data_IF_736916428476
#
_entry.id   IF_736916428476
#
_cell.length_a   1.000
_cell.length_b   1.000
_cell.length_c   1.000
_cell.angle_alpha   90.00
_cell.angle_beta   90.00
_cell.angle_gamma   90.00
#
_symmetry.space_group_name_H-M   'P 1'
#
loop_
_entity.id
_entity.type
_entity.pdbx_description
1 polymer ?
#
# COMPACT_ATOMS: atom_id res chain seq x y z
N UNK A 1 11.50 2.49 6.28
CA UNK A 1 11.82 3.62 5.48
C UNK A 1 10.88 3.54 4.16
N UNK A 2 11.43 2.45 3.56
CA UNK A 2 11.28 2.27 1.94
C UNK A 2 9.58 1.66 1.59
N UNK A 3 9.21 0.99 2.92
CA UNK A 3 7.85 -0.02 2.53
C UNK A 3 6.74 0.96 2.82
N UNK A 4 6.92 1.97 3.31
CA UNK A 4 5.80 3.45 4.40
C UNK A 4 5.95 4.26 2.50
N UNK A 5 6.87 4.49 1.97
CA UNK A 5 7.19 5.00 0.57
C UNK A 5 6.13 4.46 -0.76
N UNK A 6 6.66 2.95 -0.41
CA UNK A 6 5.74 2.22 -1.37
C UNK A 6 4.46 2.30 -1.08
N UNK A 7 3.87 1.61 0.50
CA UNK A 7 2.89 1.43 0.56
C UNK A 7 1.94 3.17 0.53
N UNK A 8 2.29 4.15 0.74
CA UNK A 8 1.66 5.66 0.08
C UNK A 8 2.02 5.84 -1.38
N UNK A 9 2.54 5.07 -1.92
CA UNK A 9 3.00 5.58 -3.25
C UNK A 9 1.88 4.48 -4.28
N UNK A 10 1.66 3.13 -3.63
CA UNK A 10 0.58 2.41 -4.55
C UNK A 10 -0.58 2.85 -3.70
N UNK A 11 -0.74 3.30 -2.37
CA UNK A 11 -2.55 3.87 -1.72
C UNK A 11 -2.85 5.04 -2.84
N UNK A 12 -1.70 5.97 -3.31
CA UNK A 12 -1.54 6.93 -4.17
C UNK A 12 -1.95 6.74 -5.89
N UNK A 13 -1.76 6.09 -6.10
CA UNK A 13 -2.14 5.33 -7.76
C UNK A 13 -3.61 4.92 -7.33
N UNK A 14 -3.97 3.88 -6.92
CA UNK A 14 -5.38 3.32 -6.41
C UNK A 14 -6.32 4.56 -6.37
N UNK A 15 -6.01 5.37 -5.35
CA UNK A 15 -6.63 7.25 -5.35
C UNK A 15 -6.92 7.47 -6.60
N UNK A 16 -5.58 7.01 -7.51
CA UNK A 16 -5.48 8.47 -8.32
C UNK A 16 -6.70 7.76 -9.57
N UNK A 17 -6.69 6.07 -9.79
CA UNK A 17 -7.26 5.60 -10.68
C UNK A 17 -8.83 5.93 -10.09
N UNK A 18 -9.04 6.11 -9.05
CA UNK A 18 -10.35 6.06 -8.89
C UNK A 18 -10.42 7.52 -9.07
N UNK A 19 -10.03 8.48 -8.85
CA UNK A 19 -11.03 9.99 -8.73
C UNK A 19 -10.90 9.93 -10.46
N UNK A 20 -10.01 9.96 -11.16
CA UNK A 20 -9.86 9.58 -12.73
C UNK A 20 -11.41 8.96 -12.86
N UNK A 21 -11.62 7.99 -12.36
CA UNK A 21 -13.10 7.11 -13.33
C UNK A 21 -14.45 8.20 -12.19
N UNK A 22 -13.83 8.66 -11.54
CA UNK A 22 -15.22 9.82 -10.86
C UNK A 22 -15.47 11.08 -11.33
N UNK A 23 -14.46 11.33 -12.23
CA UNK A 23 -13.96 12.29 -13.00
C UNK A 23 -14.62 12.89 -14.22
N UNK A 24 -14.26 11.14 -14.89
CA UNK A 24 -15.22 11.11 -16.47
C UNK A 24 -16.18 10.68 -16.59
N UNK A 25 -16.83 9.74 -15.84
CA UNK A 25 -17.59 9.13 -15.73
C UNK A 25 -19.00 9.98 -14.20
N UNK A 26 -18.64 9.96 -13.21
CA UNK A 26 -19.43 10.08 -12.50
C UNK A 26 -20.08 11.75 -11.72
N UNK A 27 -19.12 12.68 -12.24
CA UNK A 27 -18.96 13.97 -12.12
C UNK A 27 -20.54 15.02 -12.35
N UNK A 28 -20.86 14.43 -13.47
CA UNK A 28 -21.97 15.34 -14.26
C UNK A 28 -23.58 14.24 -13.89
N UNK A 29 -23.17 13.57 -13.25
CA UNK A 29 -24.70 12.74 -12.54
C UNK A 29 -25.64 13.45 -11.73
N UNK A 30 -26.66 13.41 -11.72
CA UNK A 30 -27.26 14.06 -10.48
C UNK A 30 -27.24 13.05 -8.73
N UNK A 31 -26.76 12.21 -9.02
CA UNK A 31 -26.54 11.18 -7.86
C UNK A 31 -25.98 11.35 -6.96
N UNK A 32 -26.45 13.04 -6.24
CA UNK A 32 -25.20 13.85 -5.16
C UNK A 32 -24.84 13.15 -3.93
N UNK A 33 -25.87 12.52 -3.22
CA UNK A 33 -25.56 11.77 -2.02
C UNK A 33 -24.77 10.08 -2.16
N UNK A 34 -25.06 9.72 -3.51
CA UNK A 34 -24.81 8.35 -3.56
C UNK A 34 -23.07 8.49 -4.48
N UNK A 35 -23.08 9.70 -4.98
CA UNK A 35 -21.33 9.96 -5.27
C UNK A 35 -20.80 10.71 -3.95
N UNK A 36 -21.25 11.49 -3.33
CA UNK A 36 -20.41 11.71 -2.08
C UNK A 36 -20.04 10.04 -1.23
N UNK A 37 -21.14 9.50 -0.96
CA UNK A 37 -20.65 8.48 -0.11
C UNK A 37 -19.45 7.87 -0.69
N UNK A 38 -20.15 7.38 -2.11
CA UNK A 38 -18.69 6.48 -3.40
C UNK A 38 -17.14 7.08 -2.82
N UNK A 39 -17.29 8.13 -3.31
CA UNK A 39 -16.16 9.39 -2.65
C UNK A 39 -15.21 9.12 -1.60
N UNK A 40 -16.14 8.88 -0.38
CA UNK A 40 -15.06 9.01 1.36
C UNK A 40 -15.26 7.38 1.14
N UNK A 41 -15.87 6.40 0.58
CA UNK A 41 -16.10 5.30 1.14
C UNK A 41 -14.93 4.46 0.02
N UNK A 42 -15.08 4.71 -1.07
CA UNK A 42 -13.67 4.53 -2.11
C UNK A 42 -12.38 4.95 -1.93
N UNK A 43 -12.55 5.95 -1.59
CA UNK A 43 -11.18 6.27 -0.80
C UNK A 43 -10.64 5.75 0.22
N UNK A 44 -11.28 5.45 1.51
CA UNK A 44 -11.01 4.44 2.66
C UNK A 44 -10.47 3.06 2.19
N UNK A 45 -11.09 2.37 0.76
CA UNK A 45 -10.96 1.22 0.36
C UNK A 45 -9.71 1.30 -0.46
N UNK A 46 -8.80 2.26 -1.35
CA UNK A 46 -7.92 2.55 -1.90
C UNK A 46 -6.53 2.49 -0.71
N UNK A 47 -7.03 2.80 0.75
CA UNK A 47 -5.99 2.83 1.67
C UNK A 47 -5.61 1.43 1.91
N UNK A 48 -6.64 0.54 2.01
CA UNK A 48 -6.73 -1.07 2.18
C UNK A 48 -6.48 -1.68 1.05
N UNK A 49 -6.50 -1.58 0.25
CA UNK A 49 -6.15 -2.56 -1.18
C UNK A 49 -4.17 -2.85 -0.65
N UNK A 50 -3.43 -2.02 -0.79
CA UNK A 50 -2.50 -2.32 -0.71
C UNK A 50 -1.87 -3.56 0.65
N UNK A 51 -2.36 -3.29 1.35
CA UNK A 51 -2.42 -4.21 2.41
C UNK A 51 -2.57 -5.70 1.96
N UNK A 52 -3.74 -5.87 0.83
CA UNK A 52 -3.29 -7.57 0.71
C UNK A 52 -2.39 -7.21 -0.39
N UNK A 53 -1.79 -8.57 0.13
CA UNK A 53 -0.46 -9.14 -1.05
C UNK A 53 -0.95 -10.71 -1.59
N UNK A 54 -0.59 -10.37 -3.15
CA UNK A 54 -1.33 -11.57 -3.46
C UNK A 54 0.01 -12.17 -3.80
N UNK A 55 -0.07 -13.59 -3.52
CA UNK A 55 1.72 -14.59 -4.30
C UNK A 55 1.23 -14.70 -5.55
N UNK A 56 2.34 -14.36 -6.68
CA UNK A 56 2.36 -15.19 -8.16
C UNK A 56 3.01 -15.97 -8.46
N UNK A 57 2.40 -17.12 -9.36
CA UNK A 57 3.08 -17.93 -9.18
C UNK A 57 4.38 -17.93 -10.06
N UNK A 58 4.40 -16.78 -10.78
CA UNK A 58 5.27 -16.57 -11.84
C UNK A 58 6.67 -15.91 -11.16
N UNK A 59 6.44 -15.65 -9.69
CA UNK A 59 8.09 -15.73 -9.15
C UNK A 59 8.66 -16.70 -9.12
N UNK A 60 8.07 -17.98 -9.22
CA UNK A 60 9.10 -18.75 -8.79
C UNK A 60 9.68 -19.38 -10.44
N UNK A 61 8.98 -19.16 -11.48
CA UNK A 61 9.64 -19.49 -12.96
C UNK A 61 10.55 -18.40 -12.97
N UNK A 62 11.05 -16.68 -12.71
CA UNK A 62 11.37 -16.30 -12.76
C UNK A 62 12.65 -16.19 -12.12
N UNK A 63 13.23 -16.75 -10.89
CA UNK A 63 13.74 -17.44 -10.42
C UNK A 63 14.92 -18.32 -10.82
N UNK A 64 14.04 -19.47 -11.54
CA UNK A 64 14.35 -20.32 -12.33
C UNK A 64 15.43 -20.21 -13.36
N UNK A 65 14.84 -19.16 -13.87
CA UNK A 65 16.44 -18.66 -15.03
C UNK A 65 17.22 -17.29 -14.70
N UNK A 66 16.96 -16.64 -13.46
CA UNK A 66 18.22 -16.07 -13.00
C UNK A 66 19.34 -16.48 -12.04
N UNK A 67 19.39 -18.15 -11.94
CA UNK A 67 20.40 -18.05 -11.53
C UNK A 67 21.28 -18.48 -12.26
N UNK A 68 21.48 -17.72 -13.05
CA UNK A 68 22.87 -17.33 -13.88
C UNK A 68 23.93 -16.86 -13.61
N UNK A 69 24.74 -17.27 -12.68
CA UNK A 69 25.97 -16.72 -12.50
C UNK A 69 26.34 -15.39 -12.06
N UNK A 70 25.97 -15.46 -10.50
CA UNK A 70 27.14 -14.50 -9.47
C UNK A 70 27.96 -15.72 -9.44
N UNK A 71 28.98 -14.88 -9.47
CA UNK A 71 30.19 -15.33 -9.20
C UNK A 71 31.00 -14.25 -7.95
N UNK A 72 31.46 -15.21 -6.85
CA UNK A 72 31.34 -14.96 -5.69
C UNK A 72 32.43 -13.37 -5.28
N UNK A 73 33.04 -13.32 -6.86
CA UNK A 73 33.85 -11.79 -6.93
C UNK A 73 32.84 -10.87 -7.00
N UNK A 74 31.82 -10.82 -7.54
CA UNK A 74 30.50 -9.79 -7.85
C UNK A 74 30.24 -9.46 -6.42
N UNK A 75 29.58 -10.01 -5.59
CA UNK A 75 29.02 -10.20 -3.90
C UNK A 75 30.21 -8.94 -2.70
N UNK A 76 31.14 -9.37 -3.17
CA UNK A 76 32.45 -8.36 -2.36
C UNK A 76 32.59 -6.91 -3.13
N UNK A 77 32.37 -6.76 -4.45
CA UNK A 77 32.43 -5.73 -4.67
C UNK A 77 30.72 -4.94 -4.85
N UNK A 78 30.09 -5.47 -5.16
CA UNK A 78 28.81 -4.81 -4.57
C UNK A 78 28.55 -4.59 -3.35
N UNK A 79 28.89 -5.00 -1.78
CA UNK A 79 29.16 -4.15 -0.89
C UNK A 79 30.15 -2.82 -0.74
N UNK A 80 30.90 -3.14 -1.73
CA UNK A 80 31.76 -1.54 -1.54
C UNK A 80 31.57 -0.21 -2.43
N UNK A 81 30.13 -0.76 -3.20
CA UNK A 81 29.77 0.28 -4.02
C UNK A 81 28.53 0.14 -3.28
N UNK A 82 27.58 -0.39 -2.62
CA UNK A 82 26.48 0.21 -2.54
C UNK A 82 26.94 1.11 -1.23
N UNK A 83 28.15 1.34 -0.26
CA UNK A 83 28.44 2.36 1.05
C UNK A 83 28.88 4.18 0.05
N UNK A 84 28.53 4.07 -1.49
CA UNK A 84 28.61 5.38 -2.15
C UNK A 84 27.25 5.97 -2.54
N UNK A 85 26.04 4.74 -2.55
CA UNK A 85 24.73 5.69 -3.01
C UNK A 85 24.40 6.14 -2.30
N UNK A 86 23.87 7.44 -3.22
CA UNK A 86 22.91 8.48 -2.20
C UNK A 86 21.99 8.35 -1.66
N UNK A 87 21.48 8.65 -0.92
CA UNK A 87 20.39 7.90 0.30
C UNK A 87 18.96 8.88 -0.18
N UNK A 88 18.66 8.54 -1.43
CA UNK A 88 17.48 8.90 -2.20
C UNK A 88 16.43 9.03 -1.15
N UNK A 89 16.18 7.48 -0.67
CA UNK A 89 15.18 7.23 -0.10
C UNK A 89 14.54 7.95 1.78
N UNK A 90 15.78 8.56 1.77
CA UNK A 90 15.70 9.68 3.19
C UNK A 90 15.17 11.09 3.18
N UNK A 91 15.81 11.28 2.00
CA UNK A 91 15.67 12.69 1.25
C UNK A 91 14.05 12.66 0.74
N UNK A 92 13.84 11.68 0.00
CA UNK A 92 11.91 11.46 -0.47
C UNK A 92 11.44 11.65 0.57
N UNK A 93 11.71 10.60 1.88
CA UNK A 93 11.16 10.80 3.07
C UNK A 93 10.88 11.94 3.79
N UNK A 94 12.28 13.12 4.00
CA UNK A 94 12.35 14.38 4.02
C UNK A 94 11.11 15.18 3.45
N UNK A 95 11.52 15.12 2.50
CA UNK A 95 10.41 16.06 1.75
C UNK A 95 8.83 15.86 1.83
N UNK A 96 8.80 14.33 1.96
CA UNK A 96 7.22 13.90 2.32
C UNK A 96 6.63 14.37 3.39
N UNK A 97 7.78 14.18 4.46
CA UNK A 97 6.91 14.97 5.85
C UNK A 97 7.16 16.14 5.90
N UNK A 98 8.10 17.22 5.55
CA UNK A 98 8.00 18.63 5.14
C UNK A 98 6.81 19.04 4.86
N UNK A 99 6.28 18.41 3.45
CA UNK A 99 4.92 18.81 2.75
C UNK A 99 3.79 18.66 3.67
N UNK A 100 3.84 17.51 4.54
CA UNK A 100 2.58 17.07 5.14
C UNK A 100 2.72 18.04 6.44
N UNK A 101 4.02 18.64 7.14
CA UNK A 101 3.87 19.45 8.12
C UNK A 101 3.24 20.85 7.45
N UNK A 102 3.66 20.92 6.23
CA UNK A 102 3.37 22.82 5.51
C UNK A 102 1.82 22.27 5.60
N UNK A 103 1.39 20.96 5.11
CA UNK A 103 -0.78 21.20 4.68
C UNK A 103 -0.87 20.98 5.96
N UNK A 104 -0.09 20.08 7.33
CA UNK A 104 -1.19 20.78 8.23
C UNK A 104 -1.31 21.97 8.99
N UNK A 105 -0.06 22.55 9.03
CA UNK A 105 0.05 24.18 9.28
C UNK A 105 -0.98 24.59 8.63
N UNK A 106 -1.26 24.07 7.28
CA UNK A 106 -1.88 25.23 6.45
C UNK A 106 -3.70 25.06 7.10
N UNK A 107 -3.94 23.61 7.30
CA UNK A 107 -5.41 23.53 7.55
C UNK A 107 -5.26 23.79 9.28
N UNK A 108 -4.32 23.61 10.11
CA UNK A 108 -4.65 24.20 11.43
C UNK A 108 -4.38 25.99 11.64
N UNK A 109 -3.89 26.64 11.32
CA UNK A 109 -4.07 28.04 10.44
C UNK A 109 -5.38 28.31 10.11
N UNK A 110 -6.07 27.49 9.16
CA UNK A 110 -7.69 27.83 8.54
C UNK A 110 -8.50 27.25 9.45
N UNK A 111 -8.29 26.13 10.23
CA UNK A 111 -9.40 25.87 11.09
C UNK A 111 -9.15 27.33 12.30
N UNK A 112 -8.02 27.42 12.51
CA UNK A 112 -7.86 28.63 13.56
C UNK A 112 -8.69 30.01 13.36
N UNK A 113 -8.72 30.54 12.42
CA UNK A 113 -9.43 31.17 11.35
C UNK A 113 -10.39 31.34 11.56
N UNK A 114 -10.86 30.70 11.24
CA UNK A 114 -12.65 30.00 11.34
C UNK A 114 -13.50 29.96 12.78
N UNK A 115 -12.55 28.97 13.61
CA UNK A 115 -12.89 29.16 14.92
C UNK A 115 -12.92 30.63 15.76
N UNK A 116 -12.06 31.38 15.41
CA UNK A 116 -12.05 32.76 15.92
C UNK A 116 -13.76 33.73 15.55
N UNK A 117 -14.07 33.19 14.00
CA UNK A 117 -14.96 33.78 13.48
C UNK A 117 -16.13 33.23 14.24
N UNK A 118 -16.41 32.23 14.45
CA UNK A 118 -17.25 31.65 15.39
C UNK A 118 -17.44 32.09 16.71
N UNK A 119 -17.04 32.50 17.49
CA UNK A 119 -16.76 33.14 18.72
C UNK A 119 -17.22 34.53 18.82
N UNK A 120 -16.91 35.38 17.56
CA UNK A 120 -17.38 36.60 17.97
C UNK A 120 -18.63 36.95 17.55
N UNK A 121 -19.51 36.05 17.28
CA UNK A 121 -20.61 36.00 16.58
C UNK A 121 -21.76 35.68 17.96
N UNK A 122 -23.47 36.28 18.48
CA UNK A 122 -24.09 35.79 18.58
C UNK A 122 -24.88 34.93 18.90
N UNK A 123 -25.09 33.72 19.91
CA UNK A 123 -25.40 32.37 19.52
C UNK A 123 -26.92 32.60 19.83
N UNK A 124 -27.79 32.10 18.92
CA UNK A 124 -29.44 31.87 18.64
C UNK A 124 -29.48 29.98 18.67
N UNK A 125 -29.99 29.18 19.54
CA UNK A 125 -30.38 28.32 19.59
C UNK A 125 -31.40 27.56 18.80
N UNK A 126 -31.74 27.25 17.53
CA UNK A 126 -32.80 26.95 16.62
C UNK A 126 -32.78 24.83 16.87
N UNK A 127 -33.96 24.18 16.76
CA UNK A 127 -33.95 22.62 17.01
C UNK A 127 -33.12 22.02 16.50
N UNK A 128 -32.59 22.34 15.33
CA UNK A 128 -31.01 21.36 14.71
C UNK A 128 -29.95 21.91 14.72
N UNK A 129 -29.76 23.11 14.84
CA UNK A 129 -28.67 23.27 14.99
C UNK A 129 -28.27 24.74 15.86
N UNK A 130 -26.77 25.33 15.79
CA UNK A 130 -26.54 26.94 16.42
C UNK A 130 -26.41 27.82 15.64
N UNK A 131 -27.59 28.82 15.54
CA UNK A 131 -27.41 30.07 14.59
C UNK A 131 -26.53 31.30 15.33
N UNK A 132 -25.13 31.58 14.85
CA UNK A 132 -24.25 32.19 15.11
C UNK A 132 -24.27 33.52 14.32
N UNK A 133 -25.17 34.83 15.09
CA UNK A 133 -26.00 36.26 14.07
C UNK A 133 -24.41 37.19 14.33
N UNK A 134 -23.48 37.21 12.84
CA UNK A 134 -22.31 38.04 12.82
C UNK A 134 -23.15 39.69 12.49
N UNK A 135 -22.79 40.98 13.37
CA UNK A 135 -22.76 42.20 12.84
C UNK A 135 -21.62 42.22 12.11
N UNK A 136 -20.66 41.74 11.68
CA UNK A 136 -19.79 41.44 10.52
C UNK A 136 -20.30 41.40 9.08
N UNK A 137 -20.10 41.93 7.98
CA UNK A 137 -20.76 41.56 6.75
C UNK A 137 -20.15 40.57 5.98
N UNK A 138 -20.18 39.12 6.45
CA UNK A 138 -19.19 37.59 6.15
C UNK A 138 -20.37 36.98 5.37
N UNK A 139 -19.45 36.33 4.64
CA UNK A 139 -20.22 34.98 3.52
C UNK A 139 -20.99 34.26 4.96
N UNK A 140 -21.87 33.54 4.46
CA UNK A 140 -22.66 32.61 4.94
C UNK A 140 -21.93 31.65 5.12
N UNK A 141 -21.80 30.34 6.47
CA UNK A 141 -21.32 29.17 6.63
C UNK A 141 -21.80 28.33 7.21
N UNK A 142 -21.67 27.30 7.17
CA UNK A 142 -21.86 26.25 8.32
C UNK A 142 -20.50 25.25 8.39
N UNK A 143 -20.68 24.93 10.07
CA UNK A 143 -19.16 24.30 10.74
C UNK A 143 -19.87 22.97 11.82
N UNK A 144 -19.67 21.41 11.39
CA UNK A 144 -20.40 21.22 12.48
C UNK A 144 -22.00 21.20 12.70
N UNK A 145 -22.23 21.72 13.84
CA UNK A 145 -24.29 22.03 14.31
C UNK A 145 -24.08 23.54 14.19
N UNK A 146 -23.09 24.32 13.65
CA UNK A 146 -22.65 25.99 13.82
C UNK A 146 -23.44 26.36 12.29
N UNK A 147 -24.35 27.08 12.46
CA UNK A 147 -25.09 28.09 11.24
C UNK A 147 -24.25 29.22 11.12
N UNK A 148 -23.09 29.85 10.79
CA UNK A 148 -22.94 31.21 10.97
C UNK A 148 -23.30 32.02 9.88
N UNK A 149 -23.93 33.29 10.03
CA UNK A 149 -24.64 34.23 9.13
C UNK A 149 -24.53 35.51 9.31
N UNK A 150 -24.24 36.65 8.37
CA UNK A 150 -24.59 38.16 8.81
C UNK A 150 -25.94 37.90 9.51
N UNK A 151 -26.42 39.35 10.09
CA UNK A 151 -27.19 39.74 10.04
C UNK A 151 -28.14 40.47 8.99
N UNK A 152 -27.69 40.87 8.20
CA UNK A 152 -28.12 41.36 6.77
C UNK A 152 -28.89 40.30 6.20
N UNK A 153 -28.00 38.70 5.65
CA UNK A 153 -28.11 37.48 5.53
C UNK A 153 -29.12 37.28 6.02
N UNK A 154 -29.48 37.27 7.05
CA UNK A 154 -30.66 36.81 8.04
C UNK A 154 -32.10 37.49 7.87
N UNK A 155 -31.78 38.49 7.87
CA UNK A 155 -32.92 39.16 7.45
C UNK A 155 -33.42 39.48 5.89
N UNK A 156 -33.11 39.64 5.15
CA UNK A 156 -33.01 39.87 3.62
C UNK A 156 -33.13 38.22 2.94
N UNK A 157 -32.57 37.21 3.24
CA UNK A 157 -32.47 35.87 2.47
C UNK A 157 -32.58 34.83 3.23
N UNK A 158 -33.71 34.46 3.89
CA UNK A 158 -34.16 33.28 4.80
C UNK A 158 -34.23 32.09 3.99
N UNK A 159 -33.99 31.77 2.34
CA UNK A 159 -33.58 30.63 1.98
C UNK A 159 -31.80 30.58 1.93
N UNK A 160 -31.03 31.11 2.52
CA UNK A 160 -29.93 30.71 2.87
C UNK A 160 -29.82 30.26 3.99
N UNK A 161 -30.37 30.61 4.95
CA UNK A 161 -30.60 30.05 6.62
C UNK A 161 -31.16 28.37 6.59
N UNK A 162 -32.24 28.42 5.02
CA UNK A 162 -32.50 26.91 4.80
C UNK A 162 -31.50 26.33 4.21
N UNK A 163 -30.48 26.50 3.02
CA UNK A 163 -29.32 25.90 2.53
C UNK A 163 -28.34 25.79 3.65
N UNK A 164 -28.10 26.59 4.37
CA UNK A 164 -26.84 26.01 5.73
C UNK A 164 -27.24 25.15 6.71
N UNK A 165 -28.52 25.21 7.39
CA UNK A 165 -29.12 24.01 7.88
C UNK A 165 -29.53 23.23 7.27
N UNK A 166 -29.10 22.56 5.68
CA UNK A 166 -28.80 21.22 4.40
C UNK A 166 -27.64 20.94 4.96
N UNK A 167 -26.32 21.91 4.74
CA UNK A 167 -24.71 21.36 5.25
C UNK A 167 -24.36 21.17 6.94
N UNK A 168 -25.57 21.63 7.80
CA UNK A 168 -25.72 20.90 8.91
C UNK A 168 -26.20 19.69 9.05
N UNK A 169 -27.52 19.94 8.53
CA UNK A 169 -28.42 18.27 8.64
C UNK A 169 -27.18 17.00 7.43
N UNK A 170 -26.96 17.10 6.51
CA UNK A 170 -25.90 16.31 5.98
C UNK A 170 -24.91 16.01 6.19
N UNK A 171 -24.50 16.53 7.40
CA UNK A 171 -23.09 16.40 8.14
C UNK A 171 -22.00 16.69 7.23
N UNK A 172 -22.00 17.58 6.29
CA UNK A 172 -20.91 18.26 5.38
C UNK A 172 -19.55 18.40 5.76
N UNK A 173 -19.67 18.89 6.84
CA UNK A 173 -18.37 19.45 7.69
C UNK A 173 -17.63 17.97 8.32
N UNK A 174 -18.34 17.31 8.65
CA UNK A 174 -17.31 15.49 8.74
C UNK A 174 -16.79 15.22 7.39
N UNK A 175 -17.06 15.10 6.34
CA UNK A 175 -17.08 15.13 5.11
C UNK A 175 -15.70 15.65 5.02
N UNK A 176 -15.38 16.67 5.02
CA UNK A 176 -14.42 17.73 4.54
C UNK A 176 -13.46 17.59 6.00
N UNK A 177 -13.61 17.01 7.16
CA UNK A 177 -12.93 17.18 7.71
C UNK A 177 -11.57 15.48 7.91
N UNK A 178 -12.72 14.28 7.13
CA UNK A 178 -12.17 12.90 6.66
C UNK A 178 -11.55 13.07 5.52
N UNK A 179 -12.36 14.11 4.17
CA UNK A 179 -11.19 14.27 3.32
C UNK A 179 -9.84 15.01 3.75
N UNK A 180 -10.21 15.59 4.61
CA UNK A 180 -8.53 16.45 5.19
C UNK A 180 -7.40 15.72 5.35
N UNK A 181 -7.61 14.44 5.65
CA UNK A 181 -6.97 13.33 6.43
C UNK A 181 -6.30 12.87 5.01
N UNK A 182 -7.12 12.33 4.13
CA UNK A 182 -6.50 11.97 3.04
C UNK A 182 -5.53 13.03 2.25
N UNK A 183 -6.63 14.52 2.38
CA UNK A 183 -5.28 15.56 1.43
C UNK A 183 -3.84 15.62 2.25
N UNK A 184 -3.65 15.63 3.57
CA UNK A 184 -2.95 15.57 4.58
C UNK A 184 -1.40 14.05 3.71
N UNK A 185 -2.33 13.12 3.99
CA UNK A 185 -1.69 12.10 3.56
C UNK A 185 -0.81 11.76 1.95
N UNK A 186 -1.92 12.82 1.01
CA UNK A 186 -1.39 12.45 -0.37
C UNK A 186 -1.42 13.79 -0.68
N UNK A 187 -0.70 14.55 -0.02
CA UNK A 187 -0.60 16.49 -0.49
C UNK A 187 0.32 16.71 -1.64
N UNK A 188 0.68 15.84 -2.32
CA UNK A 188 1.42 15.52 -3.14
C UNK A 188 0.41 14.94 -4.75
N UNK A 189 -0.54 14.39 -4.30
CA UNK A 189 -1.18 13.92 -5.98
C UNK A 189 -2.16 15.02 -5.57
N UNK A 190 -2.24 15.74 -7.45
CA UNK A 190 -2.39 16.56 -7.42
C UNK A 190 -4.56 16.44 -7.93
N UNK A 191 -4.85 15.20 -8.16
CA UNK A 191 -5.95 14.82 -7.89
C UNK A 191 -6.99 14.78 -6.80
N UNK A 192 -6.08 14.46 -5.68
CA UNK A 192 -6.81 14.80 -4.33
C UNK A 192 -7.30 16.32 -3.90
N UNK A 193 -6.68 16.85 -4.62
CA UNK A 193 -7.05 18.49 -4.80
C UNK A 193 -8.42 18.72 -5.21
N UNK A 194 -8.70 18.05 -6.68
CA UNK A 194 -9.41 19.02 -7.71
C UNK A 194 -10.43 18.10 -6.98
N UNK A 195 -10.05 16.49 -6.58
CA UNK A 195 -11.15 15.47 -5.74
C UNK A 195 -11.96 16.67 -4.69
N UNK A 196 -11.10 16.81 -3.80
CA UNK A 196 -11.71 18.13 -2.49
C UNK A 196 -12.67 18.88 -3.05
N UNK A 197 -12.65 19.93 -4.14
CA UNK A 197 -13.35 20.89 -5.03
C UNK A 197 -14.32 20.21 -5.58
N UNK A 198 -14.62 18.97 -6.21
CA UNK A 198 -15.82 18.54 -6.56
C UNK A 198 -16.28 18.00 -5.42
N UNK A 199 -15.93 17.34 -4.54
CA UNK A 199 -16.80 16.91 -2.92
C UNK A 199 -17.06 17.41 -2.64
N UNK A 200 -17.25 19.27 -2.24
CA UNK A 200 -17.63 20.69 -2.10
C UNK A 200 -18.76 20.70 -2.78
N UNK A 201 -18.39 20.59 -4.56
CA UNK A 201 -19.49 20.98 -5.31
C UNK A 201 -20.93 20.54 -5.06
N UNK A 202 -20.48 18.55 -4.56
CA UNK A 202 -21.60 17.62 -4.61
C UNK A 202 -22.25 18.09 -3.03
N UNK A 203 -21.77 18.63 -2.52
CA UNK A 203 -22.38 19.09 -0.61
C UNK A 203 -23.46 20.46 -1.13
N UNK A 204 -22.75 21.17 -2.22
CA UNK A 204 -23.64 22.19 -2.81
C UNK A 204 -24.79 21.52 -3.58
N UNK A 205 -24.71 20.68 -4.45
CA UNK A 205 -25.58 20.13 -5.54
C UNK A 205 -26.68 19.63 -4.30
N UNK A 206 -26.17 18.73 -3.01
CA UNK A 206 -26.77 18.45 -2.20
C UNK A 206 -28.44 19.15 -1.30
N UNK A 207 -27.24 20.09 -0.85
CA UNK A 207 -27.68 21.22 -0.23
C UNK A 207 -28.45 21.57 -1.06
N UNK A 208 -28.68 22.32 -2.23
CA UNK A 208 -29.53 23.27 -3.27
C UNK A 208 -30.95 21.88 -3.21
N UNK A 209 -30.48 21.04 -3.68
CA UNK A 209 -31.44 20.19 -3.40
C UNK A 209 -32.65 19.93 -2.62
N UNK A 210 -31.80 20.03 -1.15
CA UNK A 210 -32.71 20.44 -0.29
C UNK A 210 -33.28 21.36 0.12
N UNK A 211 -32.93 22.45 -0.44
CA UNK A 211 -33.97 23.92 -0.73
C UNK A 211 -34.81 23.68 -1.14
N UNK A 212 -34.53 23.00 -2.84
CA UNK A 212 -36.01 22.42 -3.57
C UNK A 212 -36.97 22.23 -3.23
N UNK A 213 -36.51 20.71 -2.36
CA UNK A 213 -37.36 19.84 -2.14
C UNK A 213 -38.12 20.60 -0.58
N UNK A 214 -38.14 21.97 -0.15
CA UNK A 214 -38.73 22.36 1.25
C UNK A 214 -39.86 23.13 0.25
N UNK A 215 -39.64 23.17 -0.87
CA UNK A 215 -41.11 24.13 -1.48
C UNK A 215 -40.80 25.74 -1.84
N UNK A 216 -39.17 25.81 -1.68
CA UNK A 216 -38.83 27.25 -2.25
C UNK A 216 -38.34 27.37 -3.97
N UNK A 217 -39.27 28.52 -4.08
CA UNK A 217 -39.24 28.53 -5.77
C UNK A 217 -37.73 28.73 -6.43
N UNK A 218 -37.49 27.55 -7.58
CA UNK A 218 -36.28 27.22 -8.04
C UNK A 218 -35.76 28.62 -8.77
N UNK A 219 -36.82 29.60 -9.24
CA UNK A 219 -36.10 30.36 -10.40
C UNK A 219 -35.63 31.90 -8.93
N UNK A 220 -36.24 32.02 -7.92
CA UNK A 220 -36.32 33.24 -7.10
C UNK A 220 -35.20 32.83 -6.43
N UNK A 221 -34.89 31.44 -5.87
CA UNK A 221 -33.72 30.72 -5.24
C UNK A 221 -32.31 30.66 -6.56
N UNK A 222 -32.50 30.62 -7.72
CA UNK A 222 -31.35 30.94 -8.44
C UNK A 222 -31.13 32.31 -8.52
N UNK A 223 -31.74 33.31 -8.60
CA UNK A 223 -31.48 34.62 -8.74
C UNK A 223 -31.20 35.05 -7.58
N UNK A 224 -31.34 34.77 -6.76
CA UNK A 224 -30.58 35.23 -5.30
C UNK A 224 -29.69 34.66 -5.50
N UNK A 225 -28.94 33.35 -5.50
CA UNK A 225 -27.80 32.75 -5.93
C UNK A 225 -26.81 34.12 -6.82
N UNK A 226 -27.64 34.25 -8.03
CA UNK A 226 -26.78 35.07 -8.53
C UNK A 226 -26.17 36.83 -8.13
N UNK A 227 -27.56 37.08 -7.40
CA UNK A 227 -27.49 38.13 -7.00
C UNK A 227 -26.17 38.19 -5.75
N UNK A 228 -26.18 37.17 -5.07
CA UNK A 228 -25.23 37.13 -3.84
C UNK A 228 -24.05 36.94 -4.86
N UNK A 229 -23.63 36.25 -5.41
CA UNK A 229 -22.40 36.41 -6.07
C UNK A 229 -21.65 37.67 -6.98
N UNK A 230 -22.48 38.27 -7.25
CA UNK A 230 -21.98 39.68 -8.15
C UNK A 230 -21.63 40.61 -7.28
N UNK A 231 -22.78 40.41 -5.82
CA UNK A 231 -22.29 41.45 -4.76
C UNK A 231 -21.07 41.23 -4.06
N UNK A 232 -20.55 40.19 -4.47
CA UNK A 232 -18.96 39.34 -3.61
C UNK A 232 -17.85 40.07 -4.50
N UNK A 233 -18.02 40.54 -5.93
CA UNK A 233 -17.19 40.48 -7.12
C UNK A 233 -15.88 41.75 -6.47
N UNK A 234 -16.44 42.53 -5.37
CA UNK A 234 -15.31 43.72 -5.24
C UNK A 234 -13.69 43.50 -5.95
N UNK A 235 -13.07 42.45 -5.49
CA UNK A 235 -11.73 42.36 -5.63
C UNK A 235 -11.10 40.59 -5.93
N UNK A 236 -11.11 39.86 -6.81
CA UNK A 236 -10.00 38.84 -6.82
C UNK A 236 -10.03 38.46 -8.43
N UNK A 237 -8.78 38.31 -9.29
CA UNK A 237 -8.77 37.39 -10.26
C UNK A 237 -8.88 36.12 -9.90
N UNK A 238 -9.73 35.50 -8.84
CA UNK A 238 -10.24 34.15 -8.86
C UNK A 238 -11.38 34.40 -8.84
N UNK A 239 -12.14 35.85 -9.64
CA UNK A 239 -14.06 35.32 -10.20
C UNK A 239 -14.29 34.35 -11.01
N UNK A 240 -13.02 34.23 -11.98
CA UNK A 240 -13.30 33.43 -13.13
C UNK A 240 -13.57 31.50 -12.70
N UNK A 241 -13.31 31.17 -10.96
CA UNK A 241 -13.31 30.27 -10.80
C UNK A 241 -14.91 30.28 -9.76
N UNK A 242 -15.15 31.42 -8.97
CA UNK A 242 -16.53 31.33 -8.61
C UNK A 242 -17.90 31.53 -9.64
N UNK A 243 -17.57 31.80 -11.04
CA UNK A 243 -18.57 32.01 -11.78
C UNK A 243 -19.08 30.49 -12.02
N UNK A 244 -18.00 29.52 -12.40
CA UNK A 244 -18.09 28.25 -12.83
C UNK A 244 -18.75 27.22 -11.53
N UNK A 245 -18.57 27.61 -10.72
CA UNK A 245 -19.21 26.92 -9.83
C UNK A 245 -20.53 27.14 -9.72
N UNK A 246 -21.38 28.69 -9.45
CA UNK A 246 -22.15 28.96 -9.77
C UNK A 246 -23.29 28.62 -10.88
N UNK A 247 -22.36 28.59 -12.18
CA UNK A 247 -22.96 27.97 -13.57
C UNK A 247 -23.31 26.64 -13.46
N UNK A 248 -22.38 25.71 -12.54
CA UNK A 248 -22.52 23.97 -12.55
C UNK A 248 -23.44 24.15 -11.07
N UNK A 249 -24.38 24.57 -10.18
CA UNK A 249 -25.47 24.64 -9.48
C UNK A 249 -26.25 24.84 -10.03
N UNK A 250 -26.37 26.43 -10.85
CA UNK A 250 -27.83 26.49 -11.78
C UNK A 250 -28.05 25.27 -12.53
N UNK A 251 -27.15 24.80 -13.59
CA UNK A 251 -27.21 23.41 -14.53
C UNK A 251 -27.61 22.27 -14.19
N UNK A 252 -27.44 21.85 -12.52
CA UNK A 252 -27.74 20.90 -11.69
C UNK A 252 -29.11 20.67 -11.47
N UNK A 253 -29.12 22.05 -10.77
CA UNK A 253 -30.76 22.41 -10.81
C UNK A 253 -31.71 22.12 -11.87
N UNK A 254 -31.22 22.36 -12.82
CA UNK A 254 -32.25 22.29 -13.98
C UNK A 254 -32.10 20.92 -14.63
N UNK A 255 -31.51 19.97 -14.41
CA UNK A 255 -31.11 18.82 -14.76
C UNK A 255 -31.55 17.72 -14.42
N UNK A 256 -32.73 16.68 -15.46
CA UNK A 256 -32.98 16.03 -15.61
C UNK A 256 -32.81 14.98 -14.33
N UNK A 257 -33.24 14.17 -13.52
CA UNK A 257 -32.52 13.02 -12.37
C UNK A 257 -31.79 11.84 -13.82
N UNK A 258 -30.72 11.58 -13.25
CA UNK A 258 -30.26 10.79 -13.74
C UNK A 258 -30.83 9.12 -13.10
N UNK A 259 -30.84 8.44 -14.19
CA UNK A 259 -31.16 6.92 -14.12
C UNK A 259 -30.01 6.21 -12.99
N UNK A 260 -31.72 5.60 -11.74
CA UNK A 260 -30.47 4.94 -10.69
C UNK A 260 -29.68 3.88 -11.01
N UNK A 261 -29.91 3.47 -12.62
CA UNK A 261 -28.94 2.64 -12.79
C UNK A 261 -27.69 3.07 -13.00
N UNK A 262 -27.08 3.77 -13.63
CA UNK A 262 -25.69 4.82 -13.61
C UNK A 262 -24.75 4.12 -12.36
N UNK A 263 -25.38 4.46 -10.79
CA UNK A 263 -24.64 3.63 -9.81
C UNK A 263 -23.80 2.22 -10.14
N UNK A 264 -24.44 1.18 -10.79
CA UNK A 264 -23.70 0.24 -10.87
C UNK A 264 -22.54 0.43 -11.96
N UNK A 265 -22.16 1.61 -12.59
CA UNK A 265 -21.27 1.88 -12.88
C UNK A 265 -19.68 1.65 -12.68
N UNK A 266 -19.95 2.27 -10.99
CA UNK A 266 -19.18 2.13 -10.13
C UNK A 266 -18.40 0.35 -10.29
N UNK A 267 -19.34 -0.31 -10.83
CA UNK A 267 -18.48 -1.66 -11.11
C UNK A 267 -17.39 -1.83 -11.65
N UNK A 268 -17.56 -0.94 -13.08
CA UNK A 268 -16.39 -0.97 -14.18
C UNK A 268 -15.04 -0.32 -13.59
N UNK A 269 -14.97 -0.12 -12.32
CA UNK A 269 -13.92 0.13 -11.66
C UNK A 269 -13.08 -1.23 -11.12
N UNK A 270 -13.93 -2.17 -10.48
CA UNK A 270 -13.38 -3.00 -9.80
C UNK A 270 -12.08 -4.05 -10.75
N UNK A 271 -12.55 -3.82 -12.29
CA UNK A 271 -11.38 -4.71 -12.73
C UNK A 271 -9.78 -4.01 -13.24
N UNK A 272 -10.26 -2.26 -13.20
CA UNK A 272 -9.10 -1.94 -12.82
C UNK A 272 -8.76 -1.34 -11.84
N UNK A 273 -9.24 -1.69 -10.57
CA UNK A 273 -8.06 -1.76 -9.63
C UNK A 273 -7.56 -2.94 -9.27
N UNK A 274 -8.46 -4.60 -9.47
CA UNK A 274 -7.83 -5.30 -9.84
C UNK A 274 -6.56 -5.80 -10.31
N UNK A 275 -6.26 -5.31 -11.45
CA UNK A 275 -5.50 -5.28 -12.57
C UNK A 275 -4.32 -4.09 -12.00
N UNK A 276 -4.61 -3.05 -11.56
CA UNK A 276 -3.64 -2.43 -10.69
C UNK A 276 -3.28 -3.21 -9.65
N UNK A 277 -3.98 -3.82 -8.82
CA UNK A 277 -3.39 -4.46 -7.65
C UNK A 277 -2.35 -5.66 -7.98
N UNK A 278 -2.72 -6.31 -9.20
CA UNK A 278 -2.06 -7.65 -9.65
C UNK A 278 -0.31 -6.67 -9.62
N UNK A 279 -0.66 -5.96 -10.67
CA UNK A 279 0.84 -5.21 -11.40
C UNK A 279 1.09 -4.92 -10.23
N UNK A 280 0.96 -4.39 -9.12
CA UNK A 280 1.85 -3.60 -8.14
C UNK A 280 1.67 -3.78 -7.22
N UNK A 281 1.36 -5.02 -6.22
CA UNK A 281 1.54 -5.79 -5.34
C UNK A 281 1.93 -7.20 -5.23
N UNK A 282 2.99 -7.47 -6.15
CA UNK A 282 4.02 -8.67 -6.20
C UNK A 282 4.45 -8.84 -5.19
N UNK A 283 4.16 -10.04 -4.19
CA UNK A 283 4.80 -10.27 -3.41
C UNK A 283 5.75 -11.28 -4.28
N UNK A 284 7.42 -10.62 -4.01
CA UNK A 284 8.44 -11.74 -4.32
C UNK A 284 8.55 -13.03 -3.17
N UNK A 285 8.45 -13.80 -3.43
CA UNK A 285 8.03 -15.18 -2.72
C UNK A 285 9.91 -15.34 -2.90
N UNK A 286 10.30 -15.43 -2.25
CA UNK A 286 11.96 -15.92 -1.93
C UNK A 286 11.68 -17.36 -1.56
N UNK A 287 12.08 -18.41 -2.50
CA UNK A 287 11.75 -19.67 -1.78
C UNK A 287 12.84 -20.25 -0.93
N UNK A 288 12.57 -19.85 0.44
CA UNK A 288 13.25 -19.88 1.10
C UNK A 288 11.66 -20.70 2.55
N UNK A 289 12.02 -22.00 2.05
CA UNK A 289 11.59 -22.89 2.98
C UNK A 289 10.16 -22.82 3.42
N UNK A 290 9.26 -23.87 2.86
CA UNK A 290 7.45 -24.35 3.25
C UNK A 290 7.20 -24.08 4.81
N UNK A 291 6.85 -22.57 5.41
CA UNK A 291 6.21 -22.62 6.08
C UNK A 291 5.23 -23.42 6.86
N UNK A 292 5.35 -24.68 7.36
CA UNK A 292 4.31 -25.56 7.62
C UNK A 292 3.47 -24.94 8.77
N UNK A 293 2.88 -23.63 8.55
CA UNK A 293 1.78 -23.52 9.16
C UNK A 293 -0.03 -23.41 8.80
N UNK A 294 -0.77 -24.83 9.28
CA UNK A 294 -1.50 -25.40 8.86
C UNK A 294 -1.84 -26.11 7.32
N UNK A 295 -1.95 -27.20 7.88
CA UNK A 295 -2.24 -28.49 6.93
C UNK A 295 -2.37 -29.44 8.17
N UNK A 296 -3.89 -29.94 8.40
CA UNK A 296 -4.29 -31.14 9.16
C UNK A 296 -3.84 -32.20 8.62
N UNK A 297 -3.23 -33.27 9.43
CA UNK A 297 -2.96 -34.35 8.92
C UNK A 297 -3.32 -34.98 8.02
N UNK A 298 -3.50 -36.05 6.74
CA UNK A 298 -4.20 -37.17 6.85
C UNK A 298 -2.84 -38.48 6.75
N UNK A 299 -3.92 -38.66 8.07
CA UNK A 299 -3.61 -40.39 8.38
C UNK A 299 -3.53 -41.16 7.28
N UNK A 300 -1.87 -41.56 7.03
CA UNK A 300 -1.62 -43.27 6.24
C UNK A 300 -0.80 -43.78 7.24
N UNK A 301 -1.20 -44.67 7.57
CA UNK A 301 -0.81 -45.72 8.66
C UNK A 301 0.50 -46.60 8.05
N UNK A 302 1.08 -46.70 8.10
CA UNK A 302 2.13 -47.75 8.04
C UNK A 302 3.07 -47.87 9.17
N UNK A 303 3.17 -48.87 9.87
CA UNK A 303 4.13 -50.10 10.42
C UNK A 303 5.13 -49.49 10.76
N UNK A 304 5.55 -49.56 12.21
CA UNK A 304 6.58 -49.26 12.87
C UNK A 304 7.96 -50.67 12.52
N UNK A 305 8.97 -49.88 12.52
CA UNK A 305 10.13 -50.51 12.96
C UNK A 305 11.26 -49.71 13.47
N UNK A 306 11.53 -50.52 15.19
CA UNK A 306 12.07 -49.38 15.97
C UNK A 306 13.41 -49.71 15.65
N UNK A 307 14.66 -48.98 15.87
CA UNK A 307 15.65 -48.26 16.83
C UNK A 307 16.24 -47.06 16.56
N UNK A 308 17.21 -46.79 17.25
CA UNK A 308 17.29 -46.09 18.65
C UNK A 308 16.92 -44.48 18.63
N UNK A 309 16.53 -43.72 19.02
CA UNK A 309 16.72 -42.06 19.27
C UNK A 309 17.70 -41.48 19.69
N UNK A 310 18.83 -40.90 19.27
CA UNK A 310 19.55 -40.65 19.73
C UNK A 310 19.50 -38.68 19.45
N UNK A 311 18.77 -37.82 20.07
CA UNK A 311 18.41 -36.34 19.88
C UNK A 311 19.61 -35.67 20.20
N UNK A 312 20.18 -35.24 18.88
CA UNK A 312 21.03 -33.85 18.99
C UNK A 312 20.10 -33.41 18.10
N UNK A 313 19.76 -31.65 19.23
CA UNK A 313 19.33 -30.80 18.59
C UNK A 313 19.93 -30.35 17.72
N UNK A 314 19.59 -30.20 16.65
CA UNK A 314 20.07 -29.57 15.12
C UNK A 314 19.97 -27.89 15.26
N UNK A 315 21.41 -26.92 14.97
CA UNK A 315 20.39 -25.81 14.91
C UNK A 315 20.47 -24.98 13.38
N UNK A 316 19.41 -24.66 12.54
CA UNK A 316 19.79 -24.66 11.27
C UNK A 316 20.90 -23.16 11.16
N UNK A 317 21.79 -23.18 9.97
CA UNK A 317 23.06 -22.55 9.83
C UNK A 317 23.01 -21.27 9.94
N UNK A 318 21.96 -20.39 9.23
CA UNK A 318 21.43 -19.19 9.48
C UNK A 318 21.44 -18.86 11.38
N UNK A 319 21.22 -19.57 12.41
CA UNK A 319 20.63 -19.17 13.79
C UNK A 319 22.03 -19.27 14.26
N UNK A 320 23.47 -19.65 13.95
CA UNK A 320 24.42 -20.13 15.08
C UNK A 320 25.26 -18.91 14.84
N UNK A 321 25.55 -18.42 15.95
CA UNK A 321 26.90 -17.25 15.81
C UNK A 321 28.32 -17.18 15.46
N UNK A 322 28.37 -18.32 15.40
CA UNK A 322 29.96 -18.75 14.68
C UNK A 322 29.71 -19.91 13.64
N UNK A 323 29.67 -19.54 12.79
CA UNK A 323 29.31 -20.38 11.22
C UNK A 323 30.37 -22.16 11.58
N UNK A 324 30.02 -22.83 11.43
CA UNK A 324 30.36 -24.04 10.76
C UNK A 324 31.90 -23.73 10.29
N UNK A 325 32.96 -24.21 9.94
CA UNK A 325 34.33 -23.95 8.85
C UNK A 325 34.78 -25.14 8.61
N UNK A 326 35.09 -25.23 7.31
CA UNK A 326 36.28 -26.47 6.59
C UNK A 326 37.88 -25.72 6.58
N UNK A 327 38.54 -26.88 7.49
CA UNK A 327 39.78 -25.92 7.14
C UNK A 327 40.24 -24.59 7.97
N UNK A 328 39.31 -24.44 8.49
CA UNK A 328 39.61 -23.04 9.07
C UNK A 328 39.47 -22.02 7.66
N UNK A 329 38.58 -22.04 7.02
CA UNK A 329 37.89 -21.02 5.76
C UNK A 329 36.53 -21.51 5.80
N UNK A 330 36.14 -20.47 4.94
CA UNK A 330 34.70 -20.47 4.33
C UNK A 330 34.12 -21.40 3.60
N UNK A 331 32.80 -21.42 3.16
CA UNK A 331 32.18 -22.40 2.26
C UNK A 331 33.46 -22.62 0.75
N UNK A 332 34.18 -22.25 0.87
CA UNK A 332 35.20 -21.64 -0.60
C UNK A 332 35.59 -22.78 -0.88
N UNK A 333 37.03 -22.86 0.47
CA UNK A 333 37.41 -24.05 0.87
C UNK A 333 37.17 -25.68 0.70
N UNK A 334 35.57 -25.90 1.15
CA UNK A 334 34.50 -26.78 0.92
C UNK A 334 34.06 -26.82 -0.49
N UNK A 335 34.06 -26.09 -1.14
CA UNK A 335 33.63 -25.97 -2.53
C UNK A 335 35.12 -26.69 -3.35
N UNK A 336 36.05 -25.88 -3.24
CA UNK A 336 37.61 -26.51 -3.86
C UNK A 336 37.73 -27.67 -3.51
N UNK A 337 37.61 -28.28 -2.57
CA UNK A 337 37.70 -29.74 -2.13
C UNK A 337 36.55 -30.94 -2.75
N UNK A 338 35.43 -30.30 -3.10
CA UNK A 338 34.46 -30.76 -3.69
C UNK A 338 34.41 -30.96 -5.06
N UNK A 339 34.87 -30.13 -5.65
CA UNK A 339 35.12 -29.77 -7.30
C UNK A 339 36.96 -30.94 -8.14
N UNK A 340 37.60 -30.83 -7.33
CA UNK A 340 39.06 -31.59 -6.61
C UNK A 340 38.42 -33.28 -6.46
N UNK A 341 38.08 -33.81 -5.94
CA UNK A 341 37.46 -35.04 -5.17
C UNK A 341 35.86 -35.65 -6.46
N UNK A 342 35.53 -34.40 -7.30
CA UNK A 342 34.10 -34.65 -7.81
C UNK A 342 34.71 -35.63 -8.95
N UNK A 343 34.34 -36.48 -9.65
CA UNK A 343 34.46 -37.37 -10.74
C UNK A 343 33.21 -37.25 -11.60
N UNK A 344 33.05 -36.80 -12.71
CA UNK A 344 31.85 -36.77 -13.63
C UNK A 344 31.55 -38.47 -13.83
N UNK A 345 30.24 -38.86 -13.44
CA UNK A 345 30.34 -39.94 -13.71
C UNK A 345 29.83 -40.45 -15.39
N UNK A 346 30.53 -41.34 -16.25
CA UNK A 346 30.95 -41.79 -17.58
C UNK A 346 29.75 -41.69 -18.11
N UNK A 347 28.28 -42.63 -17.79
CA UNK A 347 27.16 -42.34 -18.41
C UNK A 347 26.69 -41.52 -18.35
N UNK A 348 26.80 -40.36 -17.26
CA UNK A 348 26.50 -38.90 -17.48
C UNK A 348 26.65 -38.29 -18.32
N UNK A 349 28.37 -38.24 -18.80
CA UNK A 349 29.15 -37.61 -19.41
C UNK A 349 28.90 -37.94 -21.16
N UNK A 350 28.39 -39.21 -21.56
CA UNK A 350 28.15 -39.80 -22.77
C UNK A 350 26.39 -39.49 -23.43
N UNK A 351 25.93 -39.27 -22.48
CA UNK A 351 24.60 -38.86 -22.64
C UNK A 351 23.88 -37.01 -22.34
N UNK A 352 25.71 -36.41 -22.05
CA UNK A 352 25.49 -35.06 -22.02
C UNK A 352 24.39 -34.55 -20.79
N UNK A 353 24.37 -34.73 -20.07
CA UNK A 353 23.73 -34.76 -18.79
C UNK A 353 24.76 -33.93 -17.68
N UNK A 354 23.23 -32.79 -17.87
CA UNK A 354 23.96 -31.63 -16.99
C UNK A 354 23.22 -31.19 -15.76
N UNK A 355 23.21 -30.56 -14.87
CA UNK A 355 22.34 -30.62 -13.67
C UNK A 355 23.28 -29.74 -12.26
N UNK A 356 22.28 -29.31 -11.71
CA UNK A 356 22.54 -29.16 -10.13
C UNK A 356 22.03 -29.63 -8.82
N UNK A 357 22.69 -30.26 -8.52
CA UNK A 357 22.14 -31.67 -7.06
C UNK A 357 22.71 -30.40 -6.26
N UNK A 358 21.67 -30.67 -4.96
CA UNK A 358 21.70 -30.15 -3.83
C UNK A 358 21.34 -30.84 -2.98
N UNK A 359 22.25 -30.82 -1.89
CA UNK A 359 22.82 -31.91 -0.76
C UNK A 359 21.87 -30.94 0.78
N UNK A 360 21.61 -31.33 1.82
CA UNK A 360 21.44 -31.22 2.76
C UNK A 360 22.48 -32.32 3.80
N UNK A 361 23.39 -31.68 4.82
CA UNK A 361 23.98 -32.65 6.04
C UNK A 361 24.49 -32.04 6.88
N UNK A 362 24.34 -32.41 8.04
CA UNK A 362 24.88 -31.99 9.79
C UNK A 362 26.11 -31.71 9.25
N UNK A 363 26.80 -30.69 10.24
CA UNK A 363 28.16 -30.79 10.56
C UNK A 363 28.19 -30.94 12.08
N UNK A 364 28.34 -32.42 13.01
CA UNK A 364 28.18 -32.25 14.22
C UNK A 364 29.00 -31.92 14.89
N UNK A 365 28.80 -31.61 16.09
CA UNK A 365 29.76 -31.13 16.93
C UNK A 365 31.37 -31.65 17.50
N UNK A 366 31.21 -32.75 16.81
CA UNK A 366 32.59 -33.43 17.14
C UNK A 366 33.21 -33.01 15.21
N UNK A 367 32.65 -32.17 14.52
CA UNK A 367 32.85 -31.94 12.87
C UNK A 367 32.72 -32.48 11.79
N UNK A 368 32.32 -34.12 12.29
CA UNK A 368 31.95 -34.76 11.49
C UNK A 368 30.65 -34.80 10.22
N UNK A 369 30.74 -34.87 9.13
CA UNK A 369 29.32 -34.84 8.25
C UNK A 369 28.60 -36.40 8.36
N UNK A 370 27.10 -35.66 9.12
CA UNK A 370 26.35 -36.82 9.23
C UNK A 370 25.05 -36.47 8.44
N UNK A 371 23.92 -37.59 8.49
CA UNK A 371 23.01 -37.42 7.79
C UNK A 371 22.42 -36.42 6.24
N UNK A 372 24.14 -36.88 5.48
CA UNK A 372 23.64 -36.48 3.87
C UNK A 372 22.46 -36.69 3.02
N UNK A 373 22.08 -36.21 2.56
CA UNK A 373 20.60 -36.50 2.10
C UNK A 373 20.82 -35.44 0.70
N UNK A 374 20.14 -35.82 -0.47
CA UNK A 374 19.78 -35.14 -1.77
C UNK A 374 18.41 -34.37 -1.58
N UNK A 375 18.59 -32.81 -1.63
CA UNK A 375 17.18 -32.27 -0.90
C UNK A 375 16.55 -31.67 -2.63
N UNK A 376 17.12 -31.88 -3.61
CA UNK A 376 17.31 -31.41 -5.06
C UNK A 376 17.99 -32.03 -6.02
N UNK A 377 17.14 -32.92 -6.70
CA UNK A 377 17.75 -33.86 -7.88
C UNK A 377 17.66 -33.36 -8.86
N UNK A 378 18.88 -33.38 -9.60
CA UNK A 378 19.10 -33.66 -11.09
C UNK A 378 19.15 -34.32 -11.86
N UNK A 379 20.03 -34.99 -11.98
CA UNK A 379 19.97 -36.97 -12.40
C UNK A 379 20.20 -37.90 -11.46
N UNK A 380 19.54 -39.39 -11.31
CA UNK A 380 20.30 -40.37 -10.16
C UNK A 380 21.76 -40.59 -10.24
N UNK A 381 22.15 -40.13 -11.77
CA UNK A 381 23.96 -40.79 -11.81
C UNK A 381 24.78 -39.21 -10.87
N UNK A 382 23.93 -38.50 -11.28
CA UNK A 382 24.43 -37.25 -10.81
C UNK A 382 24.36 -37.09 -8.63
N UNK A 383 23.11 -37.57 -8.39
CA UNK A 383 22.49 -37.68 -7.02
C UNK A 383 23.85 -38.60 -6.14
N UNK A 384 23.80 -39.69 -6.86
CA UNK A 384 25.03 -40.77 -6.33
C UNK A 384 26.42 -40.05 -6.11
N UNK A 385 26.98 -39.21 -7.10
CA UNK A 385 28.38 -39.08 -7.05
C UNK A 385 28.26 -37.69 -6.19
N UNK A 386 27.58 -36.92 -5.73
CA UNK A 386 27.57 -35.72 -5.19
C UNK A 386 26.91 -36.45 -3.59
N UNK A 387 26.18 -37.60 -3.61
CA UNK A 387 26.06 -38.21 -1.98
C UNK A 387 27.81 -38.50 -2.02
N UNK A 388 28.29 -39.30 -2.73
CA UNK A 388 29.80 -39.93 -2.10
C UNK A 388 30.78 -39.07 -2.27
N UNK A 389 30.36 -37.73 -2.61
CA UNK A 389 31.73 -36.97 -2.12
C UNK A 389 31.64 -36.58 -0.55
N UNK A 390 29.92 -35.91 -0.44
CA UNK A 390 30.24 -35.31 0.56
C UNK A 390 30.04 -36.36 1.52
N UNK A 391 30.28 -37.39 1.68
CA UNK A 391 29.95 -38.61 2.50
C UNK A 391 31.66 -39.02 2.70
N UNK A 392 32.17 -38.89 1.69
CA UNK A 392 33.89 -39.33 1.91
C UNK A 392 34.38 -38.50 2.13
N UNK A 393 34.25 -37.31 2.86
CA UNK A 393 34.92 -36.15 3.57
C UNK A 393 35.80 -36.86 4.08
N UNK A 394 37.47 -36.94 4.58
CA UNK A 394 38.26 -37.01 5.28
C UNK A 394 38.14 -36.74 6.72
N UNK A 395 38.01 -35.10 6.20
CA UNK A 395 38.86 -34.11 7.12
C UNK A 395 37.43 -33.48 7.88
N UNK A 396 37.47 -33.01 9.22
CA UNK A 396 36.73 -32.53 10.14
C UNK A 396 36.85 -30.89 10.28
N UNK A 397 35.28 -30.39 10.32
CA UNK A 397 34.94 -29.39 10.26
C UNK A 397 34.93 -28.83 11.70
N UNK A 398 35.49 -27.50 12.13
CA UNK A 398 35.31 -26.70 12.73
C UNK A 398 33.64 -27.02 12.68
N UNK A 399 32.85 -27.19 14.06
CA UNK A 399 31.76 -27.16 14.50
C UNK A 399 31.10 -25.96 14.73
N UNK A 400 29.97 -24.95 14.33
CA UNK A 400 29.23 -24.11 15.04
C UNK A 400 29.18 -23.58 16.12
N UNK A 401 29.24 -22.71 16.74
CA UNK A 401 29.14 -22.35 17.52
C UNK A 401 28.07 -21.14 18.35
N UNK A 402 27.21 -21.76 19.53
CA UNK A 402 26.08 -21.33 19.76
C UNK A 402 26.11 -21.16 21.61
N UNK A 403 26.08 -19.42 22.19
CA UNK A 403 26.25 -19.59 23.40
C UNK A 403 27.48 -19.86 24.10
N UNK A 404 28.86 -19.89 23.58
CA UNK A 404 30.28 -20.82 23.88
C UNK A 404 30.31 -22.24 23.78
N UNK A 405 29.02 -22.80 23.39
CA UNK A 405 29.01 -24.66 23.17
C UNK A 405 28.87 -24.82 21.17
N UNK A 406 30.09 -26.15 21.40
CA UNK A 406 29.37 -26.44 19.90
C UNK A 406 28.26 -27.14 19.79
N UNK A 407 27.80 -26.78 18.43
CA UNK A 407 26.35 -27.04 18.04
C UNK A 407 26.30 -27.52 16.82
N UNK A 408 25.50 -28.92 16.59
CA UNK A 408 25.33 -29.34 15.45
C UNK A 408 24.63 -28.54 14.44
N UNK A 409 25.06 -28.32 13.12
CA UNK A 409 24.70 -27.47 12.45
C UNK A 409 24.01 -28.02 10.83
N UNK A 410 22.81 -27.59 10.99
CA UNK A 410 22.32 -27.86 9.33
C UNK A 410 23.23 -27.06 7.98
N UNK A 411 23.81 -28.03 6.90
CA UNK A 411 24.48 -26.84 6.18
C UNK A 411 23.93 -27.42 4.74
N UNK A 412 23.54 -26.89 3.67
CA UNK A 412 22.96 -26.98 2.34
C UNK A 412 23.72 -26.37 1.27
N UNK A 413 24.22 -27.33 0.57
CA UNK A 413 25.50 -27.29 -0.49
C UNK A 413 25.12 -27.59 -1.78
N UNK A 414 25.01 -26.85 -2.87
CA UNK A 414 24.67 -26.81 -4.05
C UNK A 414 25.98 -27.80 -4.85
N UNK A 415 25.69 -28.99 -6.07
CA UNK A 415 27.29 -29.24 -6.62
C UNK A 415 26.18 -28.95 -7.86
N UNK A 416 26.98 -28.12 -8.64
CA UNK A 416 27.00 -28.22 -10.21
C UNK A 416 27.88 -28.70 -10.93
N UNK A 417 27.09 -29.46 -11.66
CA UNK A 417 27.86 -30.90 -13.09
C UNK A 417 27.47 -30.05 -14.53
N UNK A 418 28.87 -29.82 -14.98
CA UNK A 418 29.05 -29.16 -16.02
C UNK A 418 29.54 -29.77 -17.11
N UNK A 419 29.66 -30.03 -18.53
CA UNK A 419 30.24 -30.27 -19.14
C UNK A 419 31.07 -29.63 -19.42
N UNK A 420 32.87 -29.49 -19.59
CA UNK A 420 33.40 -28.22 -20.80
C UNK A 420 33.26 -28.92 -21.98
#
# INVERSE_FOLDING_TARGET
MNEFLLYIGRSGLYLSLFYAFFLLFMRHTTLFRFNRIALLAGSALCLVLPLFKFRTVEAVLAQAGELTMVSASEATLQESVAAAAFPWATVLAGLYFLGLAAVLMAILLSSGKMLRLMRRGTEQKLEDCTLVVSEEDIPSFSWGRKVIMSRKDLEQNPAILTHERMHVKCRHSLDLLLFSAFQLLFWWNPLVWITRTELKLLHEYEADEGVLQKGIDATQYQLLLVRKSVGEERFTLASGFQHTKLKNRITMMLKNPTAGGMRWAYLALLPILSLAMFAFNPVKVHAAGVDEENGTPVILEETAISAPQDTTQSVPFQMVEVKPSFRGGDANEFSKWVNETLVYPAEAKKDTIQGRVTLQFIVDVDGSIVDAKVIRSAHPLLDAEALRVVSSCPEKWSPGMQDGKPVAVHYVFPIIFQLK
#
